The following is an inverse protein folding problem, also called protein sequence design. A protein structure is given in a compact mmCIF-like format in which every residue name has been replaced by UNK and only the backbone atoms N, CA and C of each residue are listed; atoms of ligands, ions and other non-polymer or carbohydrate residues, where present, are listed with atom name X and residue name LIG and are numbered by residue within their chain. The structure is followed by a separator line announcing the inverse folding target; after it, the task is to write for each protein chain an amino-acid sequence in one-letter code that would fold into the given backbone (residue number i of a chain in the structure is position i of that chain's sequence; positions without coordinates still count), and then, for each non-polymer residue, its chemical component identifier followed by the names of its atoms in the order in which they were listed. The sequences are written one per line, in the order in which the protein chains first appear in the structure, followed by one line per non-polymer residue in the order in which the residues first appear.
data_IF_370017703085
#
_entry.id   IF_370017703085
#
_cell.length_a   1.000
_cell.length_b   1.000
_cell.length_c   1.000
_cell.angle_alpha   90.00
_cell.angle_beta   90.00
_cell.angle_gamma   90.00
#
_symmetry.space_group_name_H-M   'P 1'
#
loop_
_entity.id
_entity.type
_entity.pdbx_description
1 polymer ?
#
# COMPACT_ATOMS: atom_id res chain seq x y z
N UNK A 1 25.45 0.67 17.62
CA UNK A 1 24.47 1.54 18.47
C UNK A 1 23.17 1.83 17.51
N UNK A 2 21.75 1.36 17.91
CA UNK A 2 20.37 1.11 17.37
C UNK A 2 19.88 2.51 17.55
N UNK A 3 20.49 3.18 15.70
CA UNK A 3 19.37 4.38 15.39
C UNK A 3 17.78 4.17 15.21
N UNK A 4 17.50 4.41 16.06
CA UNK A 4 15.86 4.77 16.25
C UNK A 4 15.53 5.15 14.81
N UNK A 5 14.38 4.48 14.58
CA UNK A 5 13.84 4.98 13.13
C UNK A 5 13.06 6.05 13.37
N UNK A 6 12.77 7.07 12.50
CA UNK A 6 11.95 8.31 12.72
C UNK A 6 10.40 7.90 12.33
N UNK A 7 9.51 8.38 13.93
CA UNK A 7 8.28 7.87 13.77
C UNK A 7 7.46 7.33 12.28
N UNK A 8 7.62 8.21 11.48
CA UNK A 8 7.15 8.11 10.08
C UNK A 8 6.81 6.29 9.61
N UNK A 9 8.59 6.36 9.81
CA UNK A 9 8.99 4.57 9.14
C UNK A 9 8.73 3.96 10.19
N UNK A 10 8.55 3.83 11.34
CA UNK A 10 7.73 2.91 12.24
C UNK A 10 5.87 2.91 12.10
N UNK A 11 5.38 3.54 11.53
CA UNK A 11 4.49 3.71 11.46
C UNK A 11 4.20 3.45 9.96
N UNK A 12 4.96 3.22 8.84
CA UNK A 12 4.67 2.52 8.19
C UNK A 12 4.15 1.00 7.56
N UNK A 13 2.44 1.34 7.09
CA UNK A 13 1.65 0.23 6.63
C UNK A 13 2.96 -1.28 6.74
N UNK A 14 2.75 -2.47 7.00
CA UNK A 14 3.45 -3.78 7.02
C UNK A 14 2.31 -4.32 5.92
N UNK A 15 1.29 -4.26 5.58
CA UNK A 15 0.02 -5.04 5.36
C UNK A 15 -0.83 -3.63 4.42
N UNK A 16 -1.80 -4.05 3.04
CA UNK A 16 -2.27 -3.33 2.59
C UNK A 16 -3.61 -2.94 3.67
N UNK A 17 -4.06 -3.75 4.33
CA UNK A 17 -5.15 -3.34 5.02
C UNK A 17 -5.03 -2.05 5.86
N UNK A 18 -3.54 -2.34 6.59
CA UNK A 18 -3.18 -1.49 7.68
C UNK A 18 -3.50 0.64 6.67
N UNK A 19 -3.05 0.48 5.53
CA UNK A 19 -3.06 1.27 4.67
C UNK A 19 -4.27 2.30 4.80
N UNK A 20 -4.05 3.74 4.93
CA UNK A 20 -5.66 4.98 5.20
C UNK A 20 -5.45 5.18 3.66
N UNK A 21 -7.01 5.48 3.17
CA UNK A 21 -7.33 7.25 2.80
C UNK A 21 -7.55 6.68 0.94
N UNK A 22 -6.72 5.39 0.44
CA UNK A 22 -7.05 4.55 -1.19
C UNK A 22 -7.77 3.63 -0.90
N UNK A 23 -9.14 3.47 0.08
CA UNK A 23 -10.20 2.07 0.15
C UNK A 23 -10.48 1.67 -1.54
N UNK A 24 -10.68 2.89 -2.33
CA UNK A 24 -11.23 2.62 -3.49
C UNK A 24 -10.25 1.79 -4.21
N UNK A 25 -8.67 1.56 -4.43
CA UNK A 25 -8.14 1.20 -4.93
C UNK A 25 -7.47 -0.44 -4.37
N UNK A 26 -7.47 -0.20 -2.91
CA UNK A 26 -6.83 -1.60 -1.89
C UNK A 26 -7.94 -2.09 -1.29
N UNK A 27 -9.17 -1.80 -0.92
CA UNK A 27 -10.20 -2.82 -0.55
C UNK A 27 -10.31 -3.69 -1.46
N UNK A 28 -10.88 -5.24 -0.64
CA UNK A 28 -11.39 -6.17 -1.75
C UNK A 28 -12.18 -6.05 -2.48
N UNK A 29 -12.24 -6.26 -3.53
CA UNK A 29 -12.29 -6.41 -4.70
C UNK A 29 -12.41 -4.91 -5.88
N UNK A 30 -11.30 -4.03 -5.11
CA UNK A 30 -11.13 -2.53 -5.78
C UNK A 30 -9.49 -3.38 -7.00
N UNK A 31 -9.56 -2.00 -7.83
CA UNK A 31 -9.28 -2.74 -8.98
C UNK A 31 -7.16 -3.21 -8.89
N UNK A 32 -6.74 -2.07 -8.07
CA UNK A 32 -5.29 -2.91 -7.92
C UNK A 32 -5.53 -4.22 -7.12
N UNK A 33 -6.15 -4.06 -5.77
CA UNK A 33 -6.31 -5.28 -5.17
C UNK A 33 -7.02 -6.36 -5.86
N UNK A 34 -7.68 -6.58 -6.99
CA UNK A 34 -7.58 -7.31 -7.81
C UNK A 34 -6.74 -8.12 -8.21
N UNK A 35 -6.02 -7.14 -9.06
CA UNK A 35 -4.54 -7.46 -9.90
C UNK A 35 -3.64 -8.14 -9.38
N UNK A 36 -3.54 -7.32 -7.69
CA UNK A 36 -2.40 -8.58 -6.87
C UNK A 36 -3.01 -9.39 -6.34
N UNK A 37 -4.34 -9.54 -6.01
CA UNK A 37 -5.13 -11.05 -5.87
C UNK A 37 -4.64 -12.34 -7.25
N UNK A 38 -4.68 -11.87 -8.46
CA UNK A 38 -4.49 -12.52 -9.56
C UNK A 38 -2.57 -12.83 -9.76
N UNK A 39 -2.01 -12.18 -9.19
CA UNK A 39 -0.54 -11.34 -9.75
C UNK A 39 -0.34 -11.12 -11.33
N UNK A 40 -1.09 -10.93 -11.56
CA UNK A 40 -1.39 -10.16 -12.81
C UNK A 40 -1.37 -8.73 -12.59
N UNK A 41 -0.04 -7.82 -12.35
CA UNK A 41 0.50 -6.88 -12.09
C UNK A 41 1.47 -5.78 -13.09
N UNK A 42 0.00 -4.99 -13.81
CA UNK A 42 0.59 -4.22 -14.83
C UNK A 42 1.67 -3.41 -14.62
N UNK A 43 2.07 -2.57 -15.64
CA UNK A 43 3.20 -1.36 -15.40
C UNK A 43 2.34 -0.35 -14.77
N UNK A 44 2.60 0.69 -13.64
CA UNK A 44 1.94 1.49 -12.89
C UNK A 44 2.39 2.67 -12.67
N UNK A 45 1.87 3.77 -13.02
CA UNK A 45 2.30 4.84 -12.28
C UNK A 45 1.40 5.49 -10.89
N UNK A 46 2.08 6.05 -10.11
CA UNK A 46 1.14 5.97 -8.79
C UNK A 46 1.44 7.69 -8.74
N UNK A 47 0.30 8.74 -8.52
CA UNK A 47 0.48 10.27 -8.65
C UNK A 47 -0.47 10.47 -7.81
N UNK A 48 -0.03 11.21 -6.95
CA UNK A 48 -1.05 12.07 -5.59
C UNK A 48 0.25 13.34 -5.61
N UNK A 49 -0.45 14.27 -4.77
CA UNK A 49 0.19 14.72 -3.83
C UNK A 49 1.07 14.18 -2.56
#
# INVERSE_FOLDING_TARGET
MKIQAPLAERMRPKTLDEYRGQDHLLKEGASLRRALDSGLIPSMIFWGP
#
